data_IF_092430205847
#
_entry.id   IF_092430205847
#
_cell.length_a   1.000
_cell.length_b   1.000
_cell.length_c   1.000
_cell.angle_alpha   90.00
_cell.angle_beta   90.00
_cell.angle_gamma   90.00
#
_symmetry.space_group_name_H-M   'P 1'
#
loop_
_entity.id
_entity.type
_entity.pdbx_description
1 polymer ?
#
# COMPACT_ATOMS: atom_id res chain seq x y z
N UNK A 1 0.10 32.29 -15.62
CA UNK A 1 0.70 32.09 -16.63
C UNK A 1 1.24 30.86 -16.07
N UNK A 2 1.14 29.48 -16.13
CA UNK A 2 2.35 28.30 -15.48
C UNK A 2 3.46 27.67 -15.99
N UNK A 3 4.37 28.69 -15.98
CA UNK A 3 5.71 28.32 -16.19
C UNK A 3 5.89 26.36 -16.30
N UNK A 4 5.54 25.97 -17.85
CA UNK A 4 5.94 24.67 -18.08
C UNK A 4 7.89 24.50 -17.64
N UNK A 5 8.03 24.71 -16.63
CA UNK A 5 9.45 23.49 -15.94
C UNK A 5 9.75 22.87 -17.09
N UNK A 6 10.60 23.13 -17.64
CA UNK A 6 11.02 22.11 -18.52
C UNK A 6 11.38 21.04 -18.14
N UNK A 7 10.80 20.14 -19.27
CA UNK A 7 11.03 18.29 -18.92
C UNK A 7 12.66 17.93 -19.13
N UNK A 8 13.47 18.32 -17.77
CA UNK A 8 14.78 18.14 -18.17
C UNK A 8 15.32 17.35 -16.38
N UNK A 9 16.32 16.46 -16.95
CA UNK A 9 16.54 15.66 -15.77
C UNK A 9 16.32 16.10 -13.88
N UNK A 10 15.45 15.41 -13.82
CA UNK A 10 15.59 15.86 -12.67
C UNK A 10 16.39 15.64 -11.45
N UNK A 11 17.57 16.65 -10.81
CA UNK A 11 18.82 16.21 -10.26
C UNK A 11 17.96 15.06 -9.43
N UNK A 12 18.82 14.34 -9.59
CA UNK A 12 18.98 12.89 -8.30
C UNK A 12 20.31 13.39 -7.28
N UNK A 13 20.08 13.61 -6.42
CA UNK A 13 21.04 13.98 -4.93
C UNK A 13 21.21 12.84 -4.16
N UNK A 14 21.91 11.48 -4.44
CA UNK A 14 21.70 10.44 -3.78
C UNK A 14 22.00 10.71 -2.32
N UNK A 15 21.22 10.62 -1.30
CA UNK A 15 21.42 11.03 -0.01
C UNK A 15 21.78 9.84 0.73
N UNK A 16 22.17 8.56 -0.29
CA UNK A 16 22.80 7.24 0.77
C UNK A 16 24.30 7.68 1.48
N UNK A 17 24.32 7.09 2.38
CA UNK A 17 25.63 7.54 3.36
C UNK A 17 24.84 8.92 3.80
N UNK A 18 24.53 9.65 3.78
CA UNK A 18 23.74 10.67 4.95
C UNK A 18 22.54 10.50 5.98
N UNK A 19 22.41 9.68 5.42
CA UNK A 19 21.28 8.39 6.31
C UNK A 19 21.53 7.13 6.80
N UNK A 20 20.78 6.38 7.89
CA UNK A 20 21.51 5.37 8.38
C UNK A 20 21.37 4.11 7.06
N UNK A 21 22.04 3.00 7.60
CA UNK A 21 21.77 1.69 6.28
C UNK A 21 20.39 1.33 6.34
N UNK A 22 19.43 1.36 7.73
CA UNK A 22 18.42 1.12 7.58
C UNK A 22 17.41 1.69 7.35
N UNK A 23 17.25 3.45 7.32
CA UNK A 23 16.81 4.36 6.31
C UNK A 23 16.86 3.88 5.05
N UNK A 24 18.60 4.16 4.59
CA UNK A 24 18.15 3.72 3.33
C UNK A 24 17.92 2.42 2.52
N UNK A 25 17.87 1.40 3.40
CA UNK A 25 17.46 -0.08 2.75
C UNK A 25 15.72 0.04 2.94
N UNK A 26 15.02 0.81 3.17
CA UNK A 26 13.54 1.22 3.52
C UNK A 26 13.00 1.84 2.88
N UNK A 27 13.58 3.07 2.18
CA UNK A 27 13.83 3.87 0.77
C UNK A 27 14.01 3.00 -0.15
N UNK A 28 15.15 2.51 -0.47
CA UNK A 28 15.42 1.42 -1.66
C UNK A 28 13.80 0.55 -1.61
N UNK A 29 13.63 -0.03 -0.88
CA UNK A 29 12.43 -1.23 -0.60
C UNK A 29 11.08 -0.23 -1.29
N UNK A 30 11.00 0.93 -0.56
CA UNK A 30 9.55 2.04 -0.91
C UNK A 30 9.84 1.90 -2.38
N UNK A 31 10.60 2.33 -2.79
CA UNK A 31 11.05 2.92 -4.36
C UNK A 31 11.00 1.99 -5.02
N UNK A 32 11.57 0.91 -4.64
CA UNK A 32 11.13 -0.52 -5.28
C UNK A 32 9.67 -1.16 -5.72
N UNK A 33 8.87 -1.07 -4.49
CA UNK A 33 7.83 -1.22 -3.99
C UNK A 33 6.40 -0.47 -5.33
N UNK A 34 6.77 0.99 -5.02
CA UNK A 34 6.23 2.24 -6.17
C UNK A 34 6.19 1.75 -7.51
N UNK A 35 7.44 1.12 -8.02
CA UNK A 35 7.55 1.23 -9.56
C UNK A 35 7.35 -0.42 -9.85
N UNK A 36 6.58 -1.04 -9.03
CA UNK A 36 6.27 -2.44 -9.32
C UNK A 36 4.92 -2.08 -9.23
N UNK A 37 4.10 -1.45 -8.61
CA UNK A 37 3.35 -1.18 -8.52
C UNK A 37 2.28 -0.61 -9.49
N UNK A 38 3.27 0.31 -10.46
CA UNK A 38 2.86 1.28 -11.48
C UNK A 38 2.95 0.81 -12.29
N UNK A 39 3.78 -0.63 -12.54
CA UNK A 39 3.65 -1.46 -13.90
C UNK A 39 2.42 -2.61 -13.73
N UNK A 40 2.50 -2.81 -12.23
CA UNK A 40 0.58 -3.68 -12.38
C UNK A 40 -0.16 -2.84 -12.20
N UNK A 41 -0.12 -1.32 -12.66
CA UNK A 41 -1.00 -0.71 -12.73
C UNK A 41 -2.31 0.05 -11.39
N UNK A 42 -1.48 -0.33 -10.09
CA UNK A 42 -2.27 -0.42 -9.24
C UNK A 42 -2.27 1.11 -8.77
N UNK A 43 -0.87 2.25 -9.52
CA UNK A 43 -1.41 3.89 -8.91
C UNK A 43 -2.75 4.42 -9.93
N UNK A 44 -3.11 5.29 -9.26
CA UNK A 44 -4.25 6.37 -9.99
C UNK A 44 -3.27 8.11 -10.14
N UNK A 45 -2.71 8.27 -11.07
CA UNK A 45 -1.67 9.44 -10.83
C UNK A 45 -0.52 9.60 -10.29
N UNK A 46 -0.52 10.96 -9.80
CA UNK A 46 0.39 10.90 -8.31
C UNK A 46 -0.60 10.98 -6.66
N UNK A 47 -1.56 10.59 -6.79
CA UNK A 47 -2.28 10.31 -5.54
C UNK A 47 -2.32 8.99 -4.69
N UNK A 48 -1.65 8.67 -4.59
CA UNK A 48 -1.60 7.03 -3.79
C UNK A 48 0.14 7.10 -2.82
N UNK A 49 -0.22 6.54 -1.51
CA UNK A 49 0.65 6.63 -0.75
C UNK A 49 1.00 5.22 -0.66
N UNK A 50 2.49 4.86 -0.43
CA UNK A 50 3.39 3.63 0.11
C UNK A 50 3.78 4.41 1.58
N UNK A 51 3.39 4.12 2.73
CA UNK A 51 4.18 4.51 3.86
C UNK A 51 5.04 3.43 4.75
N UNK A 52 5.98 3.62 5.22
CA UNK A 52 6.93 2.35 5.91
C UNK A 52 7.38 3.09 7.36
N UNK A 53 7.56 2.61 8.19
CA UNK A 53 8.40 2.80 9.49
C UNK A 53 9.87 2.47 9.24
N UNK A 54 10.55 3.03 9.54
CA UNK A 54 12.24 2.98 9.61
C UNK A 54 12.39 1.79 10.90
N UNK A 55 13.11 0.84 10.68
CA UNK A 55 13.30 -0.10 11.91
C UNK A 55 14.13 0.58 12.59
N UNK A 56 15.05 0.31 12.80
CA UNK A 56 16.00 1.15 13.93
C UNK A 56 15.40 2.66 14.42
N UNK A 57 14.28 3.66 13.46
CA UNK A 57 13.74 4.29 14.14
C UNK A 57 12.43 4.44 14.12
N UNK A 58 11.98 3.69 14.96
CA UNK A 58 10.36 3.22 15.17
C UNK A 58 9.10 4.40 14.97
N UNK A 59 9.90 5.55 15.48
CA UNK A 59 9.17 6.88 16.00
C UNK A 59 8.85 7.41 14.36
N UNK A 60 9.57 6.89 13.09
CA UNK A 60 9.46 7.64 12.28
C UNK A 60 8.89 6.61 11.09
N UNK A 61 8.52 7.42 9.94
CA UNK A 61 8.06 7.03 8.74
C UNK A 61 8.63 7.64 7.40
N UNK A 62 8.77 7.19 6.76
CA UNK A 62 8.87 7.42 5.06
C UNK A 62 7.55 7.19 4.53
N UNK A 63 7.31 8.54 3.12
CA UNK A 63 6.50 8.33 2.25
C UNK A 63 7.10 9.03 1.07
N UNK A 64 5.97 8.49 0.02
CA UNK A 64 6.88 9.12 -1.24
C UNK A 64 5.53 10.64 -1.74
N UNK A 65 6.73 11.32 -2.15
CA UNK A 65 6.39 13.01 -1.97
C UNK A 65 4.84 12.69 -3.17
N UNK A 66 4.51 13.94 -3.05
CA UNK A 66 3.32 14.15 -4.07
C UNK A 66 3.92 15.01 -5.18
N UNK A 67 3.72 14.63 -6.66
CA UNK A 67 3.86 15.55 -7.52
C UNK A 67 5.14 14.82 -8.59
N UNK A 68 5.60 13.46 -8.30
CA UNK A 68 6.15 12.35 -8.91
C UNK A 68 5.29 11.46 -9.24
N UNK A 69 4.92 10.78 -10.65
CA UNK A 69 4.51 9.46 -11.05
C UNK A 69 5.47 8.51 -10.09
N UNK A 70 4.64 7.09 -9.45
CA UNK A 70 5.69 6.08 -8.78
C UNK A 70 6.69 5.95 -10.05
N UNK A 71 6.16 5.88 -11.20
CA UNK A 71 7.35 5.44 -12.45
C UNK A 71 8.62 6.28 -11.80
N UNK A 72 8.71 7.56 -11.29
CA UNK A 72 9.45 8.71 -11.80
C UNK A 72 10.68 8.33 -9.79
N UNK A 73 9.96 7.75 -8.75
CA UNK A 73 10.49 7.76 -7.45
C UNK A 73 11.60 7.29 -7.68
N UNK A 74 12.48 7.62 -6.94
CA UNK A 74 14.01 7.09 -6.48
C UNK A 74 13.54 6.87 -4.86
N UNK A 75 14.88 6.59 -3.78
CA UNK A 75 14.87 5.65 -2.95
C UNK A 75 15.51 7.65 -2.14
N UNK A 76 16.25 8.23 -2.69
CA UNK A 76 16.58 9.87 -1.96
C UNK A 76 14.66 10.49 -2.23
N UNK A 77 13.81 10.20 -3.02
CA UNK A 77 12.87 11.46 -3.48
C UNK A 77 11.78 10.76 -2.13
N UNK A 78 11.87 10.12 -0.91
CA UNK A 78 10.75 9.79 0.14
C UNK A 78 11.43 10.53 1.05
N UNK A 79 10.22 11.03 1.87
CA UNK A 79 10.16 12.38 3.01
C UNK A 79 10.06 11.64 3.78
N UNK A 80 11.25 12.15 5.05
CA UNK A 80 11.16 11.52 6.70
C UNK A 80 10.29 12.44 7.50
N UNK A 81 9.46 11.95 8.37
CA UNK A 81 8.17 12.16 8.96
C UNK A 81 8.55 11.46 10.79
N UNK A 82 8.24 12.72 11.25
CA UNK A 82 7.88 11.41 13.04
C UNK A 82 6.27 11.40 12.86
N UNK A 83 6.09 10.29 13.87
CA UNK A 83 4.39 10.75 14.04
C UNK A 83 3.38 11.09 14.57
N UNK A 84 3.93 12.36 14.78
CA UNK A 84 3.55 13.98 15.14
C UNK A 84 2.88 14.83 13.33
N UNK A 85 3.65 14.14 12.23
CA UNK A 85 3.46 14.78 11.52
C UNK A 85 4.61 15.88 10.87
N UNK A 86 5.41 15.72 12.00
CA UNK A 86 6.87 17.04 11.74
C UNK A 86 7.62 16.37 10.57
N UNK A 87 7.67 17.42 9.58
CA UNK A 87 9.10 16.68 8.21
C UNK A 87 10.23 16.64 8.90
N UNK A 88 11.45 15.49 8.72
CA UNK A 88 12.20 15.75 9.28
C UNK A 88 13.77 15.31 8.17
N UNK A 89 13.09 14.93 6.94
CA UNK A 89 13.77 15.29 5.57
C UNK A 89 13.64 16.89 4.66
N UNK A 90 14.78 17.48 4.38
CA UNK A 90 14.48 18.58 3.17
C UNK A 90 13.90 18.29 1.96
N UNK A 91 12.89 18.15 1.62
CA UNK A 91 12.07 18.01 0.12
C UNK A 91 11.65 19.31 -0.40
N UNK A 92 11.89 19.20 -1.86
CA UNK A 92 11.32 20.17 -2.73
C UNK A 92 9.78 20.09 -2.87
N UNK A 93 9.61 18.70 -2.90
CA UNK A 93 8.24 18.43 -3.40
C UNK A 93 7.19 18.27 -1.73
N UNK A 94 6.19 18.62 -2.00
CA UNK A 94 5.16 18.33 -0.73
C UNK A 94 4.77 17.16 -0.61
N UNK A 95 4.67 16.71 0.65
CA UNK A 95 3.91 15.28 1.04
C UNK A 95 2.53 15.51 0.58
N UNK A 96 2.04 14.43 0.47
CA UNK A 96 0.45 14.06 0.14
C UNK A 96 0.04 14.17 1.38
N UNK A 97 -1.02 15.50 1.58
CA UNK A 97 -1.64 15.95 3.10
C UNK A 97 -2.44 14.19 3.30
N UNK A 98 -3.26 14.20 2.35
CA UNK A 98 -4.03 13.06 3.31
C UNK A 98 -3.53 11.71 3.37
N UNK A 99 -1.90 11.21 2.46
CA UNK A 99 -0.92 10.38 3.01
C UNK A 99 -0.91 10.22 3.89
N UNK A 100 -0.58 11.47 4.77
CA UNK A 100 0.31 11.72 5.79
C UNK A 100 -0.45 11.63 7.34
N UNK A 101 -1.87 12.37 7.11
CA UNK A 101 -2.59 12.08 7.97
C UNK A 101 -3.12 11.15 8.72
N UNK A 102 -3.51 10.42 7.91
CA UNK A 102 -4.11 8.64 8.65
C UNK A 102 -3.19 7.59 8.50
N UNK A 103 -2.09 7.64 7.76
CA UNK A 103 -1.14 6.92 7.42
C UNK A 103 -0.16 6.47 8.90
N UNK A 104 0.62 7.74 9.34
CA UNK A 104 0.47 8.72 10.76
C UNK A 104 0.00 7.85 11.35
N UNK A 105 -1.36 8.40 12.26
CA UNK A 105 -1.80 8.04 13.20
C UNK A 105 -2.39 6.42 12.91
N UNK A 106 -2.56 6.04 11.75
CA UNK A 106 -2.78 4.55 11.93
C UNK A 106 -1.36 3.45 12.35
N UNK A 107 -0.13 4.04 12.07
CA UNK A 107 0.90 3.34 12.10
C UNK A 107 0.98 3.56 13.85
N UNK A 108 1.01 4.76 14.44
CA UNK A 108 0.62 5.24 15.90
C UNK A 108 0.11 4.21 16.57
N UNK A 109 -0.88 4.20 16.36
CA UNK A 109 -2.11 3.24 16.81
C UNK A 109 -1.86 1.94 16.94
N UNK A 110 -1.50 1.14 15.58
CA UNK A 110 -0.57 -0.03 15.56
C UNK A 110 0.88 0.15 15.36
N UNK A 111 1.28 -0.07 16.77
CA UNK A 111 3.19 -0.42 17.04
C UNK A 111 3.35 -1.64 16.17
N UNK A 112 2.62 -2.93 15.80
CA UNK A 112 3.01 -3.62 15.75
C UNK A 112 3.10 -4.14 14.22
N UNK A 113 2.69 -2.99 13.48
CA UNK A 113 2.53 -2.39 12.12
C UNK A 113 4.00 -1.71 11.34
N UNK A 114 4.46 -1.99 10.50
CA UNK A 114 5.60 -1.51 10.06
C UNK A 114 5.43 -0.72 8.61
N UNK A 115 4.41 -1.29 7.64
CA UNK A 115 4.15 -0.36 6.34
C UNK A 115 2.46 -0.61 6.28
N UNK A 116 2.46 0.65 5.22
CA UNK A 116 0.55 0.72 4.82
C UNK A 116 1.06 1.34 3.51
N UNK A 117 0.00 0.89 2.49
CA UNK A 117 -0.30 0.83 1.01
C UNK A 117 -1.96 1.01 1.14
N UNK A 118 -1.76 2.58 0.18
CA UNK A 118 -3.24 2.42 -0.32
C UNK A 118 -2.89 3.22 -1.88
N UNK A 119 -4.10 2.07 -2.23
CA UNK A 119 -4.21 2.53 -4.38
C UNK A 119 -5.54 2.71 -4.00
N UNK A 120 -6.20 2.94 -5.96
CA UNK A 120 -7.34 3.61 -6.61
C UNK A 120 -6.75 2.49 -7.75
N UNK A 121 -6.94 1.32 -7.92
CA UNK A 121 -6.67 0.32 -8.81
C UNK A 121 -8.20 0.48 -9.34
N UNK A 122 -8.64 0.19 -10.82
CA UNK A 122 -9.80 0.47 -11.32
C UNK A 122 -11.01 -0.81 -10.61
N UNK A 123 -10.26 -2.04 -10.85
CA UNK A 123 -11.09 -3.38 -10.19
C UNK A 123 -11.65 -3.21 -8.74
N UNK A 124 -10.51 -2.48 -7.85
CA UNK A 124 -10.46 -2.44 -6.64
C UNK A 124 -11.54 -1.38 -6.05
N UNK A 125 -11.79 0.18 -7.31
CA UNK A 125 -12.65 0.90 -7.08
C UNK A 125 -14.03 0.52 -7.11
N UNK A 126 -13.97 -0.71 -8.09
CA UNK A 126 -15.31 -1.46 -8.74
C UNK A 126 -15.63 -1.87 -7.57
N UNK A 127 -14.79 -3.02 -6.99
CA UNK A 127 -15.18 -3.63 -5.53
C UNK A 127 -15.82 -2.75 -4.28
N UNK A 128 -15.10 -2.01 -4.05
CA UNK A 128 -15.45 -0.93 -3.05
C UNK A 128 -16.85 -0.34 -3.13
N UNK A 129 -16.53 0.05 -4.37
CA UNK A 129 -18.29 0.74 -4.52
C UNK A 129 -19.59 -0.34 -4.82
N UNK A 130 -19.45 -1.74 -4.84
CA UNK A 130 -20.19 -2.41 -4.91
C UNK A 130 -20.88 -2.68 -3.84
N UNK A 131 -22.46 -3.37 -3.65
CA UNK A 131 -23.52 -3.26 -2.42
C UNK A 131 -22.57 -4.33 -1.85
N UNK A 132 -22.37 -6.11 -2.70
CA UNK A 132 -21.84 -6.93 -1.79
C UNK A 132 -20.57 -6.66 -1.40
N UNK A 133 -19.51 -5.71 -1.58
CA UNK A 133 -18.20 -5.86 -0.99
C UNK A 133 -17.32 -6.82 -1.81
N UNK A 134 -16.81 -6.93 -1.29
CA UNK A 134 -15.66 -8.17 -1.70
C UNK A 134 -16.40 -9.83 -1.54
N UNK A 135 -16.34 -10.69 -2.53
CA UNK A 135 -16.82 -11.88 -2.71
C UNK A 135 -15.71 -12.91 -2.55
N UNK A 136 -15.89 -14.26 -2.18
CA UNK A 136 -15.21 -15.41 -2.40
C UNK A 136 -15.22 -15.92 -3.14
N UNK A 137 -14.85 -16.01 -4.35
CA UNK A 137 -15.49 -16.72 -5.52
C UNK A 137 -14.29 -17.47 -5.73
N UNK A 138 -12.73 -17.46 -5.57
CA UNK A 138 -11.87 -18.30 -5.88
C UNK A 138 -10.61 -18.46 -4.45
N UNK A 139 -9.57 -19.26 -4.81
CA UNK A 139 -8.92 -19.72 -4.08
C UNK A 139 -8.60 -18.92 -3.27
N UNK A 140 -8.03 -17.59 -3.69
CA UNK A 140 -7.28 -16.27 -3.32
C UNK A 140 -8.14 -15.52 -2.48
N UNK A 141 -9.35 -15.05 -3.05
CA UNK A 141 -10.33 -14.90 -2.09
C UNK A 141 -10.65 -15.10 -0.59
N UNK A 142 -10.01 -16.44 -0.81
CA UNK A 142 -10.57 -17.39 0.40
C UNK A 142 -9.67 -17.20 1.63
N UNK A 143 -8.47 -16.65 1.31
CA UNK A 143 -7.41 -16.05 1.80
C UNK A 143 -8.10 -14.74 2.98
N UNK A 144 -8.81 -14.18 2.46
CA UNK A 144 -9.86 -12.68 3.40
C UNK A 144 -10.42 -13.04 3.58
N UNK A 145 -11.23 -14.52 4.05
CA UNK A 145 -12.71 -14.79 4.50
C UNK A 145 -12.50 -14.45 6.10
N UNK A 146 -13.38 -13.07 6.39
CA UNK A 146 -13.62 -12.60 7.63
C UNK A 146 -12.22 -11.64 8.08
N UNK A 147 -11.11 -11.87 6.95
CA UNK A 147 -9.46 -10.93 7.09
C UNK A 147 -10.13 -9.30 6.91
N UNK A 148 -11.40 -8.73 6.07
CA UNK A 148 -11.01 -7.75 5.86
C UNK A 148 -11.89 -6.49 6.72
N UNK A 149 -11.46 -5.31 6.37
CA UNK A 149 -12.28 -4.31 7.39
C UNK A 149 -12.97 -3.70 6.04
N UNK A 150 -14.17 -2.78 6.56
CA UNK A 150 -14.73 -1.44 5.67
C UNK A 150 -14.31 -0.61 6.67
N UNK A 151 -14.53 0.47 5.66
CA UNK A 151 -14.56 2.03 6.12
C UNK A 151 -15.64 2.68 4.95
N UNK A 152 -16.56 3.05 6.17
CA UNK A 152 -17.63 4.15 4.64
C UNK A 152 -16.81 5.20 4.24
N UNK A 153 -17.24 6.05 2.79
CA UNK A 153 -17.09 7.19 2.39
C UNK A 153 -17.15 8.14 3.29
N UNK A 154 -16.22 9.26 3.71
CA UNK A 154 -16.71 10.61 4.58
C UNK A 154 -15.91 11.58 3.74
N UNK A 155 -15.86 11.32 2.71
CA UNK A 155 -15.55 12.56 1.58
C UNK A 155 -14.01 12.55 1.61
N UNK A 156 -12.99 13.72 0.68
CA UNK A 156 -11.97 13.58 0.78
C UNK A 156 -11.19 14.45 2.49
N UNK A 157 -9.91 13.57 2.79
CA UNK A 157 -9.34 13.06 3.63
C UNK A 157 -8.74 14.72 4.08
N UNK A 158 -9.83 15.51 4.73
CA UNK A 158 -9.71 16.70 5.33
C UNK A 158 -9.44 16.91 7.09
N UNK A 159 -9.47 15.78 7.43
CA UNK A 159 -10.09 15.52 9.21
C UNK A 159 -8.97 14.83 9.80
N UNK A 160 -8.06 15.51 10.94
CA UNK A 160 -7.46 15.04 11.73
C UNK A 160 -8.01 13.45 12.12
N UNK A 161 -9.23 12.97 12.65
CA UNK A 161 -9.66 12.28 12.87
C UNK A 161 -9.89 10.90 12.21
N UNK A 162 -9.77 10.98 10.62
CA UNK A 162 -10.20 9.92 10.06
C UNK A 162 -8.75 8.44 10.18
N UNK A 163 -7.65 9.13 10.60
CA UNK A 163 -6.90 8.58 10.98
C UNK A 163 -7.23 7.27 12.05
N UNK A 164 -7.57 7.98 13.03
CA UNK A 164 -8.04 7.04 14.44
C UNK A 164 -9.11 6.16 14.35
N UNK A 165 -10.39 6.39 13.00
CA UNK A 165 -11.31 5.91 13.24
C UNK A 165 -10.79 4.50 12.34
N UNK A 166 -10.18 4.89 11.02
CA UNK A 166 -9.52 3.78 9.96
C UNK A 166 -8.97 2.65 10.88
N UNK A 167 -8.22 3.37 11.91
CA UNK A 167 -7.26 1.92 12.94
C UNK A 167 -7.96 1.31 13.72
N UNK A 168 -9.47 2.01 14.57
CA UNK A 168 -10.60 1.16 14.79
C UNK A 168 -11.27 -0.01 14.40
N UNK A 169 -11.67 0.68 13.09
CA UNK A 169 -12.74 -0.17 12.15
C UNK A 169 -11.59 -1.37 11.91
N UNK A 170 -9.99 -1.01 11.28
CA UNK A 170 -9.29 -2.20 10.65
C UNK A 170 -9.21 -3.23 12.13
N UNK A 171 -9.40 -2.81 13.30
CA UNK A 171 -8.87 -3.53 14.25
C UNK A 171 -7.74 -4.99 14.27
N UNK A 172 -7.83 -6.09 14.33
CA UNK A 172 -6.42 -6.52 14.03
C UNK A 172 -6.15 -7.13 12.71
N UNK A 173 -7.01 -6.85 11.84
CA UNK A 173 -7.44 -7.53 10.62
C UNK A 173 -6.17 -6.30 10.28
N UNK A 174 -5.70 -6.88 8.77
CA UNK A 174 -4.64 -6.06 7.80
C UNK A 174 -4.69 -5.55 6.15
N UNK A 175 -5.96 -5.72 6.08
CA UNK A 175 -7.02 -5.29 4.72
C UNK A 175 -7.99 -4.65 5.15
N UNK A 176 -8.78 -3.53 4.57
CA UNK A 176 -9.87 -2.30 4.34
C UNK A 176 -10.12 -1.97 3.13
N UNK A 177 -10.92 -2.71 2.63
CA UNK A 177 -11.67 -2.03 2.02
C UNK A 177 -12.66 -0.59 2.19
N UNK A 178 -11.93 0.53 1.42
CA UNK A 178 -12.10 1.88 1.79
C UNK A 178 -13.67 2.31 0.94
N UNK A 179 -15.13 1.92 1.33
CA UNK A 179 -15.81 2.15 0.35
C UNK A 179 -16.18 3.37 -0.61
N UNK A 180 -16.69 3.38 -1.74
CA UNK A 180 -16.26 3.92 -2.95
C UNK A 180 -14.79 4.66 -3.24
N UNK A 181 -13.86 4.11 -2.28
CA UNK A 181 -12.74 5.02 -2.37
C UNK A 181 -11.31 3.66 -2.98
N UNK A 182 -11.24 2.89 -2.67
CA UNK A 182 -9.95 1.89 -2.73
C UNK A 182 -9.81 0.84 -1.87
N UNK A 183 -8.30 0.48 -1.65
CA UNK A 183 -8.02 -0.53 -0.81
C UNK A 183 -6.44 0.15 0.34
N UNK A 184 -7.08 -0.56 1.33
CA UNK A 184 -5.92 -0.11 2.34
C UNK A 184 -5.49 -1.65 2.98
N UNK A 185 -3.98 -1.79 3.05
CA UNK A 185 -3.42 -2.81 3.22
C UNK A 185 -2.25 -2.45 4.42
N UNK A 186 -2.14 -3.33 5.11
CA UNK A 186 -1.04 -3.00 6.44
C UNK A 186 -0.63 -4.08 7.03
N UNK A 187 0.85 -4.75 7.16
CA UNK A 187 1.67 -5.24 7.07
C UNK A 187 2.46 -5.35 8.34
N UNK A 188 3.54 -6.37 8.83
CA UNK A 188 4.27 -6.07 9.92
C UNK A 188 5.80 -5.62 9.22
N UNK A 189 5.68 -5.19 7.95
CA UNK A 189 6.61 -4.81 7.31
C UNK A 189 6.27 -4.93 5.63
N UNK A 190 7.20 -4.12 4.84
CA UNK A 190 6.94 -3.68 3.26
C UNK A 190 6.64 -4.81 2.36
N UNK A 191 7.08 -5.96 2.55
CA UNK A 191 7.22 -7.19 2.00
C UNK A 191 5.98 -7.76 2.28
N UNK A 192 5.19 -7.74 3.87
CA UNK A 192 3.87 -8.57 3.52
C UNK A 192 2.68 -7.45 3.36
N UNK A 193 2.88 -6.23 3.53
CA UNK A 193 1.81 -5.05 2.88
C UNK A 193 2.14 -5.26 1.52
N UNK A 194 2.66 -5.74 0.74
CA UNK A 194 2.75 -5.47 -0.67
C UNK A 194 2.41 -6.93 -1.39
N UNK A 195 2.48 -7.66 -0.74
CA UNK A 195 2.01 -9.42 -1.02
C UNK A 195 0.54 -8.86 -0.35
N UNK A 196 0.49 -8.58 0.63
CA UNK A 196 -1.49 -8.64 1.39
C UNK A 196 -2.33 -7.64 -0.18
N UNK A 197 -1.69 -6.71 -0.52
CA UNK A 197 -2.08 -5.99 -1.84
C UNK A 197 -2.30 -6.20 -2.95
N UNK A 198 -1.09 -6.99 -3.90
CA UNK A 198 -1.01 -7.62 -5.09
C UNK A 198 -2.31 -8.76 -4.63
N UNK A 199 -2.92 -9.79 -3.33
CA UNK A 199 -3.55 -10.33 -3.73
C UNK A 199 -5.13 -9.83 -3.97
N UNK A 200 -4.95 -8.79 -3.32
CA UNK A 200 -6.12 -8.17 -3.01
C UNK A 200 -7.01 -7.55 -4.22
N UNK A 201 -5.88 -6.82 -5.06
CA UNK A 201 -6.19 -6.83 -6.45
C UNK A 201 -5.97 -7.70 -7.00
N UNK A 202 -6.00 -8.88 -7.01
CA UNK A 202 -6.07 -9.78 -7.90
C UNK A 202 -7.45 -10.59 -8.07
N UNK A 203 -7.69 -10.48 -6.41
CA UNK A 203 -9.18 -11.28 -6.05
C UNK A 203 -9.86 -9.87 -6.63
N UNK A 204 -10.05 -8.65 -6.15
CA UNK A 204 -10.90 -7.61 -6.80
C UNK A 204 -10.98 -7.96 -8.90
N UNK A 205 -10.01 -8.04 -9.18
CA UNK A 205 -10.08 -8.02 -10.86
C UNK A 205 -10.76 -8.93 -11.26
N UNK A 206 -10.54 -10.57 -10.58
CA UNK A 206 -11.26 -11.81 -11.09
C UNK A 206 -13.01 -11.48 -10.79
N UNK A 207 -13.09 -10.54 -9.47
CA UNK A 207 -14.45 -10.50 -8.93
C UNK A 207 -15.03 -9.54 -10.10
N UNK A 208 -14.20 -8.31 -10.62
CA UNK A 208 -14.87 -7.35 -11.65
C UNK A 208 -15.31 -7.65 -12.70
N UNK A 209 -14.19 -8.84 -13.30
CA UNK A 209 -14.59 -9.93 -14.88
C UNK A 209 -16.00 -10.55 -14.60
N UNK A 210 -15.83 -11.43 -13.36
CA UNK A 210 -17.25 -11.95 -13.04
C UNK A 210 -18.50 -11.30 -13.80
N UNK A 211 -18.34 -9.60 -12.60
CA UNK A 211 -19.19 -8.82 -13.01
C UNK A 211 -19.78 -8.20 -14.14
N UNK A 212 -18.44 -8.34 -14.85
CA UNK A 212 -18.68 -7.74 -16.11
C UNK A 212 -19.65 -8.40 -16.96
N UNK A 213 -19.48 -9.98 -16.60
CA UNK A 213 -19.82 -10.67 -17.68
C UNK A 213 -21.65 -11.34 -16.90
N UNK A 214 -21.74 -10.68 -16.02
CA UNK A 214 -22.84 -10.68 -15.27
C UNK A 214 -23.74 -12.10 -14.83
N UNK A 215 -22.60 -13.31 -14.83
CA UNK A 215 -22.58 -14.49 -14.66
C UNK A 215 -22.87 -14.68 -12.68
N UNK A 216 -24.24 -15.74 -13.24
CA UNK A 216 -23.91 -16.31 -11.60
C UNK A 216 -22.53 -16.93 -10.88
N UNK A 217 -22.02 -17.20 -10.13
CA UNK A 217 -20.86 -18.00 -9.55
C UNK A 217 -21.31 -19.14 -8.26
N UNK A 218 -20.66 -20.33 -8.42
CA UNK A 218 -20.82 -21.17 -7.21
C UNK A 218 -20.32 -20.68 -5.99
N UNK A 219 -21.03 -20.38 -4.89
CA UNK A 219 -20.79 -19.99 -3.39
C UNK A 219 -20.02 -21.36 -2.90
N UNK A 220 -18.95 -20.68 -2.03
CA UNK A 220 -17.90 -21.79 -1.59
C UNK A 220 -19.08 -21.69 -0.57
N UNK A 221 -19.09 -22.75 -0.24
CA UNK A 221 -19.36 -23.56 1.24
C UNK A 221 -18.81 -22.76 2.62
N UNK A 222 -19.64 -21.92 4.14
CA UNK A 222 -18.64 -21.31 4.99
C UNK A 222 -17.89 -21.97 5.44
N UNK A 223 -17.70 -23.43 5.56
CA UNK A 223 -17.04 -24.63 6.14
C UNK A 223 -15.81 -24.32 4.99
N UNK A 224 -15.74 -24.75 4.12
CA UNK A 224 -15.09 -24.49 3.29
C UNK A 224 -13.86 -23.69 2.91
N UNK A 225 -14.85 -22.17 3.33
CA UNK A 225 -14.25 -20.83 3.33
C UNK A 225 -13.16 -20.73 4.64
N UNK A 226 -13.40 -20.65 5.66
CA UNK A 226 -12.90 -20.84 6.99
C UNK A 226 -12.08 -21.69 7.28
N UNK A 227 -11.57 -23.15 6.37
CA UNK A 227 -10.63 -24.11 6.50
C UNK A 227 -9.89 -23.48 5.72
N UNK A 228 -10.31 -22.85 4.56
CA UNK A 228 -9.30 -22.76 3.60
C UNK A 228 -8.51 -20.89 4.06
N UNK A 229 -9.08 -20.19 4.68
CA UNK A 229 -8.31 -19.02 5.63
C UNK A 229 -7.82 -19.30 6.57
N UNK A 230 -8.03 -21.04 7.03
CA UNK A 230 -7.11 -21.09 7.95
C UNK A 230 -5.85 -21.75 7.76
N UNK A 231 -5.98 -22.38 6.69
CA UNK A 231 -4.87 -23.32 5.81
C UNK A 231 -4.08 -22.17 5.23
N UNK A 232 -4.55 -20.70 5.23
CA UNK A 232 -3.26 -19.45 4.50
C UNK A 232 -2.94 -18.78 5.87
N UNK A 233 -3.51 -18.60 6.78
CA UNK A 233 -2.88 -18.30 8.19
C UNK A 233 -1.83 -19.16 8.72
N UNK A 234 -2.20 -20.76 8.96
CA UNK A 234 -0.89 -21.81 9.21
C UNK A 234 0.20 -21.57 8.10
N UNK A 235 0.10 -21.41 6.73
CA UNK A 235 1.29 -21.23 5.95
C UNK A 235 1.93 -19.97 6.48
N UNK A 236 1.43 -18.96 6.37
CA UNK A 236 1.83 -17.50 7.00
C UNK A 236 2.69 -17.39 8.63
N UNK A 237 2.37 -18.08 9.04
CA UNK A 237 2.64 -18.40 10.60
C UNK A 237 4.02 -19.39 10.07
N UNK A 238 3.90 -20.26 9.42
CA UNK A 238 5.42 -20.59 9.20
C UNK A 238 6.53 -19.98 8.67
N UNK A 239 5.73 -19.56 7.32
CA UNK A 239 6.65 -18.51 6.24
C UNK A 239 5.90 -16.97 5.89
N UNK A 240 6.19 -16.04 6.68
CA UNK A 240 5.72 -14.94 6.68
C UNK A 240 5.06 -14.41 5.30
N UNK A 241 4.10 -14.11 4.71
CA UNK A 241 3.51 -13.53 3.41
C UNK A 241 4.59 -12.55 3.11
N UNK A 242 4.84 -12.31 1.68
CA UNK A 242 5.79 -11.50 1.14
C UNK A 242 7.50 -11.89 1.31
N UNK A 243 7.64 -12.62 2.13
CA UNK A 243 9.49 -13.46 2.08
C UNK A 243 9.76 -14.30 0.60
N UNK A 244 9.30 -14.36 0.40
CA UNK A 244 9.63 -14.64 -1.04
C UNK A 244 9.33 -14.06 -2.46
N UNK A 245 8.17 -13.73 -2.63
CA UNK A 245 7.62 -12.72 -3.32
C UNK A 245 8.49 -11.18 -3.48
N UNK A 246 8.61 -11.09 -2.69
CA UNK A 246 9.65 -9.57 -1.83
C UNK A 246 10.85 -9.44 -2.86
N UNK A 247 11.64 -10.73 -3.10
CA UNK A 247 12.56 -11.46 -3.17
C UNK A 247 12.63 -10.96 -4.67
N UNK A 248 11.39 -11.77 -5.33
CA UNK A 248 11.41 -11.61 -6.66
C UNK A 248 10.72 -10.21 -7.36
N UNK A 249 10.02 -9.02 -6.57
CA UNK A 249 9.51 -7.88 -6.79
C UNK A 249 11.13 -7.37 -6.89
N UNK A 250 12.10 -7.54 -5.66
CA UNK A 250 13.66 -6.30 -5.85
C UNK A 250 14.18 -6.30 -7.04
N UNK A 251 14.33 -8.04 -7.42
CA UNK A 251 14.77 -8.40 -8.59
C UNK A 251 14.29 -8.32 -10.41
N UNK A 252 12.82 -7.62 -10.51
CA UNK A 252 12.14 -7.21 -11.11
C UNK A 252 12.17 -5.63 -11.55
N UNK A 253 12.31 -4.98 -10.44
CA UNK A 253 12.13 -3.27 -10.63
C UNK A 253 13.40 -2.86 -10.54
N UNK A 254 14.85 -4.50 -10.22
CA UNK A 254 16.53 -3.74 -10.43
C UNK A 254 15.87 -4.13 -12.47
N UNK A 255 15.64 -4.91 -12.60
CA UNK A 255 16.02 -5.67 -14.36
C UNK A 255 14.96 -4.44 -15.19
N UNK A 256 14.00 -3.89 -14.47
CA UNK A 256 13.09 -3.15 -15.30
C UNK A 256 13.41 -1.72 -15.51
N UNK A 257 14.07 -0.98 -14.29
CA UNK A 257 14.36 0.19 -13.91
C UNK A 257 15.62 0.11 -13.11
N UNK A 258 16.75 0.52 -12.59
CA UNK A 258 17.31 0.62 -11.74
C UNK A 258 17.96 2.23 -11.08
N UNK A 259 17.30 2.63 -11.51
CA UNK A 259 17.19 4.24 -11.01
C UNK A 259 16.50 4.39 -9.90
N UNK A 260 15.27 3.26 -9.32
CA UNK A 260 14.72 3.76 -8.27
C UNK A 260 15.26 3.38 -7.11
N UNK A 261 17.12 3.13 -6.82
CA UNK A 261 17.78 3.28 -6.03
C UNK A 261 18.97 4.58 -5.73
N UNK A 262 18.17 5.07 -6.68
CA UNK A 262 19.04 6.82 -6.51
C UNK A 262 18.43 8.22 -5.49
#
# INVERSE_FOLDING_TARGET
MVQASTITDRKHNSIKGQVSDSEWQTRVDLAAGCRIAYKFGWNKNIRNHFVARIPDEPDKILINPRGLFWSELTASDFIKFDLNGNQLTKSDLPPGPAGLNFHSALLDLKPDRGASLHIHEESSVAVSASVKGLQFINQESLAFYGEVAYHDYEGLADHDEEGPVIAEELGDKKCMIMRNHGLLTVGRNIAETFALMDRLVDTCRVQTKLMMGGAEYKEVPKEVCEHTRDQYKKRWEKKPLGTDEWAAVLRQANRDDPSFRL
#
